data_IF_916382950836
#
_entry.id   IF_916382950836
#
_cell.length_a   1.000
_cell.length_b   1.000
_cell.length_c   1.000
_cell.angle_alpha   90.00
_cell.angle_beta   90.00
_cell.angle_gamma   90.00
#
_symmetry.space_group_name_H-M   'P 1'
#
loop_
_entity.id
_entity.type
_entity.pdbx_description
1 polymer ?
#
# COMPACT_ATOMS: atom_id res chain seq x y z
N UNK A 1 4.50 -2.71 -8.56
CA UNK A 1 3.33 -2.46 -9.36
C UNK A 1 3.92 -1.63 -11.10
N UNK A 2 4.83 -1.63 -11.78
CA UNK A 2 4.58 -0.99 -13.05
C UNK A 2 3.54 -1.01 -13.81
N UNK A 3 3.75 0.42 -14.40
CA UNK A 3 2.56 0.99 -15.09
C UNK A 3 2.12 0.08 -15.65
N UNK A 4 3.00 -0.98 -16.52
CA UNK A 4 3.17 -2.28 -17.44
C UNK A 4 1.93 -3.13 -16.61
N UNK A 5 2.16 -3.39 -15.66
CA UNK A 5 0.86 -4.17 -14.74
C UNK A 5 -0.22 -3.47 -14.67
N UNK A 6 -0.73 -2.22 -14.39
CA UNK A 6 -1.70 -1.90 -14.43
C UNK A 6 -2.42 -1.55 -15.94
N UNK A 7 -2.01 -1.38 -16.84
CA UNK A 7 -2.27 -1.71 -18.28
C UNK A 7 -3.05 -3.10 -18.42
N UNK A 8 -2.07 -4.07 -18.04
CA UNK A 8 -2.37 -5.64 -18.24
C UNK A 8 -3.84 -6.04 -17.19
N UNK A 9 -3.78 -5.14 -16.07
CA UNK A 9 -4.93 -5.48 -15.34
C UNK A 9 -6.33 -4.80 -15.58
N UNK A 10 -5.93 -3.21 -16.18
CA UNK A 10 -6.82 -2.62 -16.89
C UNK A 10 -7.81 -3.46 -18.00
N UNK A 11 -6.87 -3.84 -18.94
CA UNK A 11 -7.35 -4.71 -19.75
C UNK A 11 -8.34 -5.94 -19.54
N UNK A 12 -7.96 -6.48 -18.64
CA UNK A 12 -8.45 -7.77 -17.92
C UNK A 12 -9.56 -7.85 -17.18
N UNK A 13 -9.73 -7.06 -16.24
CA UNK A 13 -10.35 -6.54 -14.78
C UNK A 13 -11.30 -5.26 -15.04
N UNK A 14 -11.35 -5.07 -16.55
CA UNK A 14 -12.19 -3.47 -16.66
C UNK A 14 -13.33 -3.26 -15.51
N UNK A 15 -14.58 -4.53 -15.94
CA UNK A 15 -15.64 -4.20 -15.02
C UNK A 15 -15.67 -4.16 -13.63
N UNK A 16 -14.34 -4.96 -13.21
CA UNK A 16 -14.44 -4.85 -11.24
C UNK A 16 -13.74 -3.53 -11.00
N UNK A 17 -12.52 -2.95 -11.76
CA UNK A 17 -12.21 -1.78 -11.52
C UNK A 17 -13.01 -0.79 -11.58
N UNK A 18 -13.84 -0.65 -11.97
CA UNK A 18 -14.91 0.58 -12.05
C UNK A 18 -14.65 1.12 -10.29
N UNK A 19 -15.12 0.01 -9.93
CA UNK A 19 -15.56 0.48 -8.61
C UNK A 19 -14.04 0.52 -7.11
N UNK A 20 -13.08 -0.17 -8.26
CA UNK A 20 -12.10 -0.02 -7.07
C UNK A 20 -10.88 0.90 -7.79
N UNK A 21 -10.16 1.91 -6.61
CA UNK A 21 -9.20 2.58 -6.98
C UNK A 21 -7.60 2.13 -7.08
N UNK A 22 -7.53 1.58 -7.67
CA UNK A 22 -5.79 0.84 -8.37
C UNK A 22 -4.61 2.48 -8.28
N UNK A 23 -3.91 2.00 -6.97
CA UNK A 23 -2.72 3.11 -6.98
C UNK A 23 -1.33 2.03 -6.97
N UNK A 24 -0.63 2.79 -8.06
CA UNK A 24 0.71 2.21 -8.33
C UNK A 24 1.83 3.01 -7.79
N UNK A 25 2.51 2.64 -6.58
CA UNK A 25 3.35 2.96 -5.95
C UNK A 25 4.79 3.05 -6.42
N UNK A 26 5.05 3.02 -7.52
CA UNK A 26 6.51 2.86 -8.51
C UNK A 26 7.77 2.33 -7.60
N UNK A 27 7.42 1.05 -6.98
CA UNK A 27 8.44 0.14 -6.09
C UNK A 27 9.10 -0.20 -6.80
N UNK A 28 10.72 -0.79 -7.21
CA UNK A 28 10.88 -2.08 -8.09
C UNK A 28 11.07 -3.36 -7.29
N UNK A 29 10.97 -4.22 -7.92
CA UNK A 29 11.20 -5.24 -7.27
C UNK A 29 12.49 -6.04 -7.06
N UNK A 30 13.27 -5.14 -6.49
CA UNK A 30 14.66 -5.87 -6.14
C UNK A 30 14.90 -6.18 -4.87
N UNK A 31 13.87 -6.12 -3.89
CA UNK A 31 13.87 -6.23 -2.58
C UNK A 31 13.53 -7.44 -2.27
N UNK A 32 14.22 -8.32 -0.96
CA UNK A 32 13.76 -9.43 -0.46
C UNK A 32 12.69 -9.13 0.48
N UNK A 33 11.89 -10.52 0.62
CA UNK A 33 10.22 -10.23 1.22
C UNK A 33 10.74 -9.86 2.51
N UNK A 34 9.69 -8.86 3.51
CA UNK A 34 10.38 -7.99 4.27
C UNK A 34 11.61 -7.51 4.43
N UNK A 35 11.96 -7.30 3.59
CA UNK A 35 13.05 -6.21 3.90
C UNK A 35 12.97 -5.12 4.39
N UNK A 36 13.74 -4.84 6.06
CA UNK A 36 13.49 -3.27 6.36
C UNK A 36 13.10 -2.07 5.45
N UNK A 37 14.62 -1.99 4.33
CA UNK A 37 14.03 -0.57 3.25
C UNK A 37 13.00 -0.68 2.55
N UNK A 38 12.18 -2.06 2.38
CA UNK A 38 11.06 -1.87 1.85
C UNK A 38 9.97 -2.08 2.65
N UNK A 39 10.17 -1.97 3.96
CA UNK A 39 8.67 -1.44 4.76
C UNK A 39 9.42 -0.18 4.66
N UNK A 40 10.23 0.34 5.19
CA UNK A 40 10.04 2.06 5.36
C UNK A 40 9.82 2.76 4.21
N UNK A 41 9.84 1.99 2.41
CA UNK A 41 9.58 3.04 1.67
C UNK A 41 7.95 2.79 1.47
N UNK A 42 7.61 1.10 1.99
CA UNK A 42 6.12 1.36 1.80
C UNK A 42 5.13 2.52 2.57
N UNK A 43 5.88 2.11 4.00
CA UNK A 43 4.67 3.22 5.43
C UNK A 43 5.18 4.68 4.45
N UNK A 44 6.21 5.10 4.11
CA UNK A 44 6.61 6.72 3.42
C UNK A 44 5.66 6.74 2.60
N UNK A 45 5.40 6.09 1.39
CA UNK A 45 4.44 6.42 0.22
C UNK A 45 2.86 6.04 0.50
N UNK A 46 2.72 4.49 1.21
CA UNK A 46 1.33 4.68 1.37
C UNK A 46 0.32 5.74 2.26
N UNK A 47 1.14 6.09 3.24
CA UNK A 47 0.04 7.08 3.88
C UNK A 47 -0.10 8.25 3.39
N UNK A 48 0.04 8.64 2.00
CA UNK A 48 -0.42 9.64 1.50
C UNK A 48 -1.96 9.37 0.45
N UNK A 49 -1.99 7.34 0.93
CA UNK A 49 -3.38 7.37 -0.10
C UNK A 49 -4.26 6.56 0.93
N UNK A 50 -3.49 6.51 1.84
CA UNK A 50 -5.00 5.81 3.37
C UNK A 50 -5.24 7.89 3.40
N UNK A 51 -5.97 7.73 2.79
CA UNK A 51 -7.49 9.19 3.72
C UNK A 51 -7.35 8.13 5.12
N UNK A 52 -7.57 8.98 6.43
CA UNK A 52 -7.68 8.86 7.38
C UNK A 52 -9.15 7.98 7.77
N UNK A 53 -8.40 6.70 7.56
CA UNK A 53 -9.16 5.40 8.65
C UNK A 53 -8.76 6.39 9.52
N UNK A 54 -9.76 6.62 10.07
CA UNK A 54 -9.67 6.95 11.34
C UNK A 54 -9.90 5.32 12.44
N UNK A 55 -8.47 5.18 12.34
CA UNK A 55 -7.62 4.30 13.36
C UNK A 55 -7.67 4.81 14.87
N UNK A 56 -7.95 4.77 15.44
CA UNK A 56 -8.04 5.03 16.87
C UNK A 56 -6.88 4.10 17.20
N UNK A 57 -5.63 4.23 16.84
CA UNK A 57 -4.13 3.74 17.83
C UNK A 57 -4.95 3.32 19.11
N UNK A 58 -5.40 2.58 20.07
CA UNK A 58 -5.55 2.26 21.20
C UNK A 58 -3.93 2.54 22.06
N UNK A 59 -3.49 3.17 23.34
CA UNK A 59 -2.19 3.49 23.59
C UNK A 59 -2.25 1.92 24.43
N UNK A 60 -1.13 0.92 23.29
CA UNK A 60 -0.57 -0.05 23.80
C UNK A 60 0.19 0.99 25.09
N UNK A 61 0.08 0.24 26.05
CA UNK A 61 0.54 0.85 27.44
C UNK A 61 -0.12 1.10 28.54
N UNK A 62 -0.84 0.08 29.07
CA UNK A 62 -2.24 -0.19 30.47
C UNK A 62 -1.67 -1.06 31.18
N UNK A 63 -0.49 -1.43 31.38
CA UNK A 63 0.26 -1.69 32.54
C UNK A 63 2.49 -1.31 32.42
N UNK A 64 2.59 -1.14 33.48
CA UNK A 64 3.17 -1.29 34.53
C UNK A 64 3.54 -0.03 35.57
N UNK A 65 3.06 -0.01 36.23
CA UNK A 65 3.50 0.84 37.24
C UNK A 65 2.46 1.40 38.77
#
# INVERSE_FOLDING_TARGET
MERAHRAKLQRRFKAHLKSARVICLDIPDEYAFMQPELVALLEKKVGRFLLPLREKVPPEGADEG
#
